data_IF_588781471751
#
_entry.id   IF_588781471751
#
_cell.length_a   1.000
_cell.length_b   1.000
_cell.length_c   1.000
_cell.angle_alpha   90.00
_cell.angle_beta   90.00
_cell.angle_gamma   90.00
#
_symmetry.space_group_name_H-M   'P 1'
#
loop_
_entity.id
_entity.type
_entity.pdbx_description
1 polymer ?
#
# COMPACT_ATOMS: atom_id res chain seq x y z
N UNK A 1 -35.80 31.97 3.50
CA UNK A 1 -34.20 31.84 2.22
C UNK A 1 -33.06 31.83 3.00
N UNK A 2 -32.92 32.28 4.68
CA UNK A 2 -31.77 32.00 5.48
C UNK A 2 -31.30 30.26 5.57
N UNK A 3 -32.35 29.19 5.30
CA UNK A 3 -32.01 27.97 5.32
C UNK A 3 -31.06 27.57 3.98
N UNK A 4 -30.94 28.34 3.01
CA UNK A 4 -30.50 27.25 1.96
C UNK A 4 -29.11 27.78 1.91
N UNK A 5 -28.89 28.89 2.18
CA UNK A 5 -27.04 29.58 2.69
C UNK A 5 -26.13 28.71 3.68
N UNK A 6 -26.93 28.46 4.49
CA UNK A 6 -26.45 27.55 5.83
C UNK A 6 -26.13 26.28 5.31
N UNK A 7 -26.88 25.12 4.57
CA UNK A 7 -26.43 24.21 3.95
C UNK A 7 -25.35 23.96 2.77
N UNK A 8 -25.25 25.44 1.99
CA UNK A 8 -23.88 25.36 0.65
C UNK A 8 -22.82 25.98 1.65
N UNK A 9 -23.16 26.80 2.84
CA UNK A 9 -21.58 27.19 3.62
C UNK A 9 -21.24 25.54 4.09
N UNK A 10 -21.71 24.55 4.79
CA UNK A 10 -21.02 23.46 5.62
C UNK A 10 -20.91 22.66 4.27
N UNK A 11 -21.68 22.51 3.13
CA UNK A 11 -20.96 21.49 1.55
C UNK A 11 -19.77 22.09 1.39
N UNK A 12 -19.56 23.57 1.62
CA UNK A 12 -18.29 24.27 0.93
C UNK A 12 -17.09 24.42 1.88
N UNK A 13 -17.12 23.60 3.54
CA UNK A 13 -16.71 23.68 4.54
C UNK A 13 -16.01 22.91 4.35
N UNK A 14 -16.82 21.44 4.09
CA UNK A 14 -16.54 20.05 4.02
C UNK A 14 -15.82 19.38 2.58
N UNK A 15 -15.63 20.94 1.73
CA UNK A 15 -14.98 20.68 0.64
C UNK A 15 -13.75 21.66 1.00
N UNK A 16 -13.31 22.41 1.81
CA UNK A 16 -12.39 23.23 2.43
C UNK A 16 -11.52 22.02 3.44
N UNK A 17 -12.28 21.75 4.28
CA UNK A 17 -11.52 20.35 5.07
C UNK A 17 -11.10 19.22 4.36
N UNK A 18 -12.06 18.75 2.79
CA UNK A 18 -11.53 18.08 2.09
C UNK A 18 -9.73 18.31 1.68
N UNK A 19 -9.80 19.62 0.91
CA UNK A 19 -8.71 20.19 0.39
C UNK A 19 -7.53 20.52 1.56
N UNK A 20 -7.84 20.43 2.52
CA UNK A 20 -6.66 19.68 3.37
C UNK A 20 -6.27 18.90 4.23
N UNK A 21 -6.59 17.52 3.15
CA UNK A 21 -6.09 16.29 2.98
C UNK A 21 -5.20 16.52 2.39
N UNK A 22 -3.85 15.67 2.42
CA UNK A 22 -2.76 15.55 2.23
C UNK A 22 -2.45 15.74 0.59
N UNK A 23 -1.34 16.99 0.45
CA UNK A 23 -0.97 17.77 -0.57
C UNK A 23 -0.30 16.68 -1.49
N UNK A 24 -0.37 16.27 -2.69
CA UNK A 24 -0.63 15.64 -3.69
C UNK A 24 1.52 14.76 -3.59
N UNK A 25 2.00 14.76 -3.82
CA UNK A 25 3.48 13.84 -3.20
C UNK A 25 3.85 14.48 -4.81
N UNK A 26 4.71 15.22 -5.06
CA UNK A 26 5.09 15.51 -6.74
C UNK A 26 5.69 14.01 -7.26
N UNK A 27 5.59 13.68 -8.37
CA UNK A 27 5.62 12.36 -8.83
C UNK A 27 7.24 12.79 -9.45
N UNK A 28 7.36 13.96 -9.37
CA UNK A 28 9.16 14.40 -9.95
C UNK A 28 9.84 14.88 -8.64
N UNK A 29 9.61 14.62 -7.64
CA UNK A 29 10.25 15.14 -7.04
C UNK A 29 11.33 14.10 -6.82
N UNK A 30 13.01 14.71 -6.73
CA UNK A 30 14.06 13.30 -7.07
C UNK A 30 14.21 12.71 -5.84
N UNK A 31 13.44 13.02 -4.29
CA UNK A 31 13.73 12.33 -3.25
C UNK A 31 12.88 11.10 -3.18
N UNK A 32 12.55 10.55 -4.44
CA UNK A 32 11.86 9.68 -4.43
C UNK A 32 12.38 8.53 -5.70
N UNK A 33 13.39 9.34 -6.27
CA UNK A 33 13.86 8.11 -7.22
C UNK A 33 14.48 6.68 -6.89
N UNK A 34 14.98 6.56 -5.65
CA UNK A 34 14.98 4.75 -5.01
C UNK A 34 13.89 4.16 -5.01
N UNK A 35 12.40 4.84 -5.21
CA UNK A 35 11.44 4.18 -5.46
C UNK A 35 10.89 3.66 -6.79
N UNK A 36 11.27 5.05 -7.95
CA UNK A 36 11.01 4.59 -8.92
C UNK A 36 12.22 3.50 -9.34
N UNK A 37 13.36 3.41 -9.09
CA UNK A 37 14.41 2.30 -9.47
C UNK A 37 13.57 0.90 -8.86
N UNK A 38 13.33 0.95 -7.81
CA UNK A 38 12.85 -0.02 -7.44
C UNK A 38 11.26 -0.72 -7.68
N UNK A 39 10.54 0.30 -8.20
CA UNK A 39 9.42 -0.54 -9.25
C UNK A 39 9.55 -0.78 -10.53
N UNK A 40 10.72 -0.09 -11.05
CA UNK A 40 11.39 -0.69 -12.42
C UNK A 40 12.10 -1.66 -12.01
N UNK A 41 12.91 -1.81 -11.09
CA UNK A 41 13.03 -3.61 -11.25
C UNK A 41 12.17 -4.63 -10.82
N UNK A 42 11.52 -4.53 -10.34
CA UNK A 42 10.44 -5.25 -9.93
C UNK A 42 9.27 -5.66 -11.24
N UNK A 43 9.16 -4.29 -12.12
CA UNK A 43 8.10 -5.10 -13.25
C UNK A 43 9.47 -5.14 -14.43
N UNK A 44 10.51 -5.54 -14.41
CA UNK A 44 11.31 -5.80 -15.70
C UNK A 44 11.00 -7.44 -15.61
N UNK A 45 10.59 -8.42 -14.73
CA UNK A 45 10.03 -9.75 -15.18
C UNK A 45 9.23 -9.91 -16.04
N UNK A 46 8.40 -8.67 -16.00
CA UNK A 46 6.98 -8.27 -17.22
C UNK A 46 7.31 -7.95 -18.52
N UNK A 47 8.56 -7.34 -18.87
CA UNK A 47 8.87 -6.19 -19.57
C UNK A 47 8.61 -7.27 -20.84
N UNK A 48 9.00 -7.96 -21.07
CA UNK A 48 8.80 -8.37 -22.30
C UNK A 48 7.18 -9.28 -22.87
N UNK A 49 7.15 -9.88 -22.10
CA UNK A 49 5.42 -10.83 -21.10
C UNK A 49 4.39 -10.02 -21.97
N UNK A 50 4.22 -8.96 -21.07
CA UNK A 50 3.23 -7.89 -20.36
C UNK A 50 2.81 -8.76 -19.58
N UNK A 51 1.61 -8.15 -18.64
CA UNK A 51 1.17 -8.98 -17.48
C UNK A 51 -0.92 -9.25 -18.72
N UNK A 52 -0.88 -10.07 -18.12
CA UNK A 52 -2.11 -11.00 -19.51
C UNK A 52 -2.97 -10.94 -18.16
N UNK A 53 -4.63 -11.25 -18.72
CA UNK A 53 -5.64 -11.80 -17.88
C UNK A 53 -5.81 -12.83 -17.47
N UNK A 54 -5.02 -13.72 -18.76
CA UNK A 54 -4.90 -15.06 -18.30
C UNK A 54 -4.18 -15.37 -17.22
N UNK A 55 -2.51 -14.61 -16.99
CA UNK A 55 -1.82 -14.70 -16.00
C UNK A 55 -2.53 -14.19 -14.39
N UNK A 56 -3.45 -13.18 -14.32
CA UNK A 56 -4.44 -12.90 -13.31
C UNK A 56 -5.41 -13.78 -13.13
N UNK A 57 -5.95 -14.38 -14.20
CA UNK A 57 -6.92 -15.42 -13.76
C UNK A 57 -6.50 -16.84 -12.85
N UNK A 58 -5.31 -16.97 -13.52
CA UNK A 58 -4.07 -18.10 -13.39
C UNK A 58 -3.61 -17.97 -12.11
N UNK A 59 -3.67 -16.98 -11.34
CA UNK A 59 -3.05 -16.64 -10.00
C UNK A 59 -4.21 -16.74 -8.91
N UNK A 60 -5.32 -16.32 -9.42
CA UNK A 60 -6.79 -16.40 -8.75
C UNK A 60 -7.04 -18.10 -8.62
N UNK A 61 -7.00 -18.70 -9.43
CA UNK A 61 -7.55 -20.33 -9.83
C UNK A 61 -6.64 -21.12 -8.36
N UNK A 62 -5.14 -19.76 -8.09
CA UNK A 62 -3.64 -20.95 -7.27
C UNK A 62 -4.30 -20.92 -5.80
N UNK A 63 -5.30 -19.69 -5.42
CA UNK A 63 -5.88 -19.51 -4.16
C UNK A 63 -6.35 -20.81 -3.08
N UNK A 64 -6.92 -21.48 -3.54
CA UNK A 64 -7.94 -22.93 -2.72
C UNK A 64 -6.28 -23.77 -2.18
N UNK A 65 -5.29 -23.47 -3.27
CA UNK A 65 -3.85 -24.30 -2.84
C UNK A 65 -3.38 -23.37 -2.03
N UNK A 66 -2.92 -22.34 -1.65
CA UNK A 66 -2.25 -21.26 -0.95
C UNK A 66 -2.43 -22.05 1.11
N UNK A 67 -1.44 -22.14 1.40
CA UNK A 67 -0.93 -22.75 2.88
C UNK A 67 -1.22 -21.79 3.23
N UNK A 68 -1.67 -21.06 4.73
CA UNK A 68 -1.73 -20.08 5.62
C UNK A 68 -2.51 -18.54 4.87
N UNK A 69 -3.45 -18.17 5.45
CA UNK A 69 -3.99 -17.11 4.88
C UNK A 69 -3.80 -16.51 3.46
N UNK A 70 -5.04 -17.45 2.76
CA UNK A 70 -5.61 -17.18 1.39
C UNK A 70 -6.14 -15.55 1.27
N UNK A 71 -5.48 -14.58 1.78
CA UNK A 71 -5.69 -13.01 1.65
C UNK A 71 -5.19 -12.92 0.28
N UNK A 72 -5.52 -13.38 -0.84
CA UNK A 72 -5.36 -12.57 -1.89
C UNK A 72 -6.77 -12.00 -2.84
N UNK A 73 -6.67 -10.73 -2.68
CA UNK A 73 -7.97 -9.79 -3.24
C UNK A 73 -7.46 -9.34 -4.82
N UNK A 74 -8.39 -9.66 -5.44
CA UNK A 74 -8.92 -8.86 -6.83
C UNK A 74 -9.25 -7.79 -6.72
N UNK A 75 -8.65 -6.88 -7.27
CA UNK A 75 -9.55 -5.37 -7.09
C UNK A 75 -9.07 -5.00 -8.72
N UNK A 76 -10.13 -3.98 -9.27
CA UNK A 76 -9.77 -3.18 -10.60
C UNK A 76 -10.49 -1.73 -10.25
N UNK A 77 -9.48 -0.82 -10.71
CA UNK A 77 -9.41 0.32 -11.30
C UNK A 77 -10.68 0.70 -12.63
N UNK A 78 -11.07 1.17 -12.48
CA UNK A 78 -11.99 1.72 -13.95
C UNK A 78 -12.61 3.10 -13.86
N UNK A 79 -12.38 4.35 -14.56
CA UNK A 79 -12.47 5.44 -14.71
C UNK A 79 -12.31 5.93 -12.93
N UNK A 80 -11.22 5.66 -12.69
CA UNK A 80 -10.46 6.31 -11.51
C UNK A 80 -11.57 5.98 -10.20
N UNK A 81 -12.13 4.37 -10.76
CA UNK A 81 -12.87 3.91 -8.86
C UNK A 81 -12.59 2.49 -9.01
N UNK A 82 -12.55 2.34 -8.04
CA UNK A 82 -12.15 1.18 -7.22
C UNK A 82 -13.22 -0.21 -6.99
N UNK A 83 -13.34 -1.18 -7.42
CA UNK A 83 -14.24 -2.19 -7.59
C UNK A 83 -13.05 -3.36 -6.79
N UNK A 84 -14.28 -4.63 -6.45
CA UNK A 84 -13.90 -5.66 -6.03
C UNK A 84 -13.68 -5.59 -4.32
N UNK A 85 -13.58 -6.72 -3.58
CA UNK A 85 -14.02 -7.09 -2.41
C UNK A 85 -13.16 -5.91 -1.40
N UNK A 86 -13.99 -5.89 -0.11
CA UNK A 86 -13.85 -4.49 0.93
C UNK A 86 -12.08 -5.15 1.36
N UNK A 87 -11.44 -4.06 2.02
CA UNK A 87 -10.50 -4.28 2.52
C UNK A 87 -9.71 -3.15 2.73
N UNK A 88 -8.54 -2.97 3.10
CA UNK A 88 -7.56 -1.74 3.68
C UNK A 88 -7.08 -1.97 2.20
N UNK A 89 -6.53 -2.77 1.36
CA UNK A 89 -5.79 -1.95 -0.09
C UNK A 89 -6.67 -1.14 -1.37
N UNK A 90 -8.30 -1.75 -1.16
CA UNK A 90 -9.32 -0.85 -1.21
C UNK A 90 -9.48 0.76 -1.02
N UNK A 91 -9.19 0.95 0.29
CA UNK A 91 -9.32 2.11 1.23
C UNK A 91 -8.29 2.99 0.36
N UNK A 92 -6.74 2.54 0.57
CA UNK A 92 -6.03 3.26 -0.33
C UNK A 92 -5.41 3.82 -1.78
N UNK A 93 -6.35 2.63 -2.41
CA UNK A 93 -6.02 2.93 -4.19
C UNK A 93 -7.57 3.79 -4.34
N UNK A 94 -8.38 3.93 -3.36
CA UNK A 94 -9.48 4.55 -3.84
C UNK A 94 -9.17 5.97 -3.22
N UNK A 95 -8.58 6.26 -2.29
CA UNK A 95 -7.73 7.64 -1.90
C UNK A 95 -6.60 7.99 -2.81
N UNK A 96 -5.70 7.18 -3.34
CA UNK A 96 -4.87 7.31 -4.28
C UNK A 96 -5.60 7.86 -5.37
N UNK A 97 -6.79 7.47 -6.09
CA UNK A 97 -7.60 7.55 -7.10
C UNK A 97 -8.74 9.04 -6.77
N UNK A 98 -8.54 9.37 -5.75
CA UNK A 98 -8.82 10.92 -5.39
C UNK A 98 -7.92 11.99 -5.46
N UNK A 99 -6.66 11.90 -5.51
CA UNK A 99 -5.65 12.71 -5.45
C UNK A 99 -5.11 12.65 -6.87
N UNK A 100 -4.81 11.04 -7.39
CA UNK A 100 -4.12 11.48 -8.91
C UNK A 100 -4.86 10.87 -10.08
N UNK A 101 -4.60 11.18 -11.18
CA UNK A 101 -5.48 10.47 -12.35
C UNK A 101 -4.81 9.09 -12.92
N UNK A 102 -5.36 7.45 -12.32
CA UNK A 102 -5.15 6.94 -12.14
C UNK A 102 -5.57 5.80 -13.37
N UNK A 103 -4.76 5.26 -14.42
CA UNK A 103 -5.71 4.61 -15.89
C UNK A 103 -6.51 3.35 -14.86
N UNK A 104 -7.42 2.77 -15.81
CA UNK A 104 -7.84 1.63 -16.06
C UNK A 104 -6.99 0.30 -15.35
N UNK A 105 -7.13 -0.39 -14.34
CA UNK A 105 -5.98 -1.75 -14.38
C UNK A 105 -6.61 -2.61 -13.19
N UNK A 106 -6.19 -3.99 -14.15
CA UNK A 106 -6.65 -5.29 -13.13
C UNK A 106 -5.35 -5.69 -12.31
N UNK A 107 -5.75 -5.77 -10.34
CA UNK A 107 -4.99 -6.29 -9.15
C UNK A 107 -4.74 -7.12 -9.00
N UNK A 108 -3.99 -7.76 -8.34
CA UNK A 108 -3.43 -8.78 -7.47
C UNK A 108 -3.11 -8.83 -6.17
N UNK A 109 -3.49 -8.55 -5.03
CA UNK A 109 -2.91 -7.68 -4.03
C UNK A 109 -2.97 -9.14 -2.59
N UNK A 110 -1.89 -9.63 -1.92
CA UNK A 110 -2.13 -10.10 -1.16
C UNK A 110 -1.61 -8.80 0.41
N UNK A 111 -3.18 -9.28 0.87
CA UNK A 111 -3.20 -9.04 2.02
C UNK A 111 -2.77 -9.67 3.40
N UNK A 112 -2.27 -10.37 3.67
CA UNK A 112 -0.73 -10.60 4.53
C UNK A 112 0.40 -10.49 4.64
N UNK A 113 1.56 -10.86 5.41
CA UNK A 113 3.01 -10.76 5.32
C UNK A 113 3.73 -11.88 4.60
N UNK A 114 2.98 -12.92 4.69
CA UNK A 114 3.63 -14.19 4.07
C UNK A 114 2.54 -15.24 3.79
N UNK A 115 3.00 -15.52 2.43
CA UNK A 115 2.23 -17.21 2.01
C UNK A 115 3.80 -18.56 2.01
N UNK A 116 2.99 -19.58 2.90
CA UNK A 116 4.11 -20.34 3.12
C UNK A 116 4.51 -20.94 1.54
N UNK A 117 3.82 -21.58 0.74
CA UNK A 117 4.03 -21.84 -0.68
C UNK A 117 4.25 -21.12 -1.48
N UNK A 118 4.37 -19.44 -2.09
CA UNK A 118 4.70 -18.84 -2.81
C UNK A 118 5.06 -19.52 -3.92
N UNK A 119 5.54 -20.09 -4.77
CA UNK A 119 6.02 -20.72 -5.77
C UNK A 119 4.94 -21.26 -6.68
N UNK A 120 3.35 -21.23 -5.88
CA UNK A 120 2.45 -21.55 -6.77
C UNK A 120 2.17 -20.07 -7.14
N UNK A 121 2.24 -18.95 -6.88
CA UNK A 121 2.07 -18.13 -7.43
C UNK A 121 2.73 -17.37 -8.75
N UNK A 122 2.34 -18.27 -9.70
CA UNK A 122 2.85 -17.62 -11.31
C UNK A 122 3.66 -16.23 -11.89
N UNK A 123 2.18 -15.85 -11.24
CA UNK A 123 2.02 -13.86 -12.60
C UNK A 123 2.23 -13.10 -10.92
N UNK A 124 1.63 -11.65 -11.49
CA UNK A 124 2.24 -10.61 -10.69
C UNK A 124 1.43 -10.33 -9.54
N UNK A 125 1.64 -10.56 -8.07
CA UNK A 125 0.97 -10.02 -7.52
C UNK A 125 1.85 -9.02 -6.23
N UNK A 126 0.71 -8.28 -5.90
CA UNK A 126 1.49 -6.94 -4.85
C UNK A 126 1.43 -7.40 -3.37
N UNK A 127 2.28 -7.13 -2.61
CA UNK A 127 2.44 -7.52 -1.52
C UNK A 127 3.63 -6.60 -0.24
N UNK A 128 3.09 -6.24 0.75
CA UNK A 128 3.55 -5.55 1.99
C UNK A 128 4.70 -5.53 1.85
N UNK A 129 5.50 -7.20 1.61
CA UNK A 129 6.81 -7.86 1.97
C UNK A 129 6.88 -8.68 0.71
N UNK A 130 8.52 -8.84 0.67
CA UNK A 130 8.94 -9.99 -0.41
C UNK A 130 9.98 -10.91 0.36
N UNK A 131 10.23 -12.39 0.15
CA UNK A 131 11.36 -13.18 0.61
C UNK A 131 12.41 -13.12 -0.70
N UNK A 132 13.80 -12.33 -1.22
CA UNK A 132 14.34 -12.46 -2.04
C UNK A 132 14.86 -13.71 -2.31
N UNK A 133 15.24 -14.28 -3.21
CA UNK A 133 15.25 -15.41 -4.28
C UNK A 133 14.03 -16.78 -4.43
N UNK A 134 12.82 -16.35 -3.56
CA UNK A 134 11.33 -17.00 -3.60
C UNK A 134 10.40 -16.21 -4.70
N UNK A 135 10.11 -15.39 -4.58
CA UNK A 135 9.06 -14.45 -4.87
C UNK A 135 9.58 -13.40 -5.44
N UNK A 136 10.83 -13.59 -6.10
CA UNK A 136 10.92 -12.35 -7.51
C UNK A 136 9.79 -12.02 -8.24
N UNK A 137 8.28 -12.56 -8.67
CA UNK A 137 7.24 -12.48 -9.10
C UNK A 137 6.48 -11.16 -8.75
N UNK A 138 6.95 -11.16 -6.48
CA UNK A 138 5.94 -10.28 -6.19
C UNK A 138 6.64 -8.64 -6.45
N UNK A 139 5.31 -7.96 -6.52
CA UNK A 139 5.51 -7.00 -6.63
C UNK A 139 5.37 -5.69 -5.14
N UNK A 140 6.20 -5.21 -4.89
CA UNK A 140 5.85 -4.17 -3.44
C UNK A 140 4.49 -3.19 -3.35
N UNK A 141 4.10 -3.57 -2.97
CA UNK A 141 3.15 -2.82 -2.39
C UNK A 141 3.39 -1.75 -1.14
N UNK A 142 2.85 -0.78 -0.91
CA UNK A 142 2.67 0.17 0.65
C UNK A 142 1.70 -0.33 1.65
N UNK A 143 2.58 -0.48 2.53
CA UNK A 143 1.23 -1.27 3.58
C UNK A 143 -0.14 -0.12 4.05
N UNK A 144 -1.05 -1.13 4.24
CA UNK A 144 -2.32 -0.07 4.76
C UNK A 144 -2.48 0.95 5.99
N UNK A 145 -2.14 -0.28 6.92
CA UNK A 145 -1.73 0.33 8.29
C UNK A 145 -1.58 1.50 9.08
N UNK A 146 -0.93 2.38 8.16
CA UNK A 146 -0.42 3.71 8.47
C UNK A 146 -1.04 4.99 8.43
N UNK A 147 -2.28 4.48 7.21
CA UNK A 147 -3.31 6.31 7.22
C UNK A 147 -3.74 6.30 8.02
N UNK A 148 -4.36 6.01 8.79
CA UNK A 148 -4.81 6.26 10.36
C UNK A 148 -3.74 6.82 11.72
N UNK A 149 -2.77 5.46 11.75
CA UNK A 149 -2.15 5.61 12.83
C UNK A 149 -0.51 6.77 12.47
N UNK A 150 -0.67 6.70 11.08
CA UNK A 150 0.61 7.81 11.21
C UNK A 150 0.82 8.78 11.33
N UNK A 151 -0.66 9.78 11.22
CA UNK A 151 -0.01 11.27 11.67
C UNK A 151 0.06 11.26 13.61
N UNK A 152 -0.96 10.25 13.79
CA UNK A 152 -0.54 10.52 15.74
C UNK A 152 0.61 9.74 15.58
N UNK A 153 1.35 8.58 15.03
CA UNK A 153 2.31 7.90 15.36
C UNK A 153 3.49 8.58 14.77
N UNK A 154 3.59 9.32 13.65
CA UNK A 154 5.15 10.57 13.10
C UNK A 154 4.81 11.67 14.07
N UNK A 155 4.03 12.30 14.97
CA UNK A 155 4.13 13.31 15.37
C UNK A 155 4.48 12.80 16.74
N UNK A 156 4.06 11.80 17.27
CA UNK A 156 4.71 11.44 18.53
C UNK A 156 6.01 10.70 18.43
N UNK A 157 6.65 10.21 17.93
CA UNK A 157 7.95 10.31 17.41
C UNK A 157 9.10 11.58 17.24
N UNK A 158 7.97 12.08 16.68
CA UNK A 158 8.41 13.97 16.99
C UNK A 158 9.08 14.72 18.04
N UNK A 159 8.19 14.33 18.58
CA UNK A 159 8.27 14.88 20.10
C UNK A 159 9.37 14.30 21.20
N UNK A 160 9.23 12.65 21.03
CA UNK A 160 9.84 11.78 21.90
C UNK A 160 11.44 12.35 21.49
N UNK A 161 11.69 12.60 20.09
CA UNK A 161 13.27 12.80 19.64
C UNK A 161 13.49 14.06 19.76
N UNK A 162 12.32 15.21 20.02
CA UNK A 162 12.59 16.65 20.28
C UNK A 162 12.90 16.33 21.81
N UNK A 163 12.60 15.96 23.03
CA UNK A 163 12.09 15.73 24.55
C UNK A 163 13.16 14.53 24.53
N UNK A 164 14.54 13.82 23.34
CA UNK A 164 15.27 13.09 23.59
C UNK A 164 16.25 13.42 22.43
N UNK A 165 17.16 15.06 22.53
CA UNK A 165 18.38 14.77 21.39
C UNK A 165 19.20 13.68 21.70
N UNK A 166 20.38 13.20 20.61
CA UNK A 166 21.27 12.30 20.43
C UNK A 166 21.75 12.48 21.78
N UNK A 167 22.49 13.56 22.20
CA UNK A 167 23.38 13.39 23.14
C UNK A 167 22.85 13.09 24.66
N UNK A 168 21.50 13.06 24.99
CA UNK A 168 21.32 11.87 25.78
C UNK A 168 20.54 10.94 25.79
N UNK A 169 20.71 10.20 24.53
CA UNK A 169 20.54 8.88 24.47
C UNK A 169 21.45 8.29 25.45
N UNK A 170 20.81 6.99 25.67
CA UNK A 170 21.24 5.90 26.52
C UNK A 170 22.34 4.93 25.09
N UNK A 171 23.42 5.15 25.63
CA UNK A 171 24.87 4.44 24.55
C UNK A 171 24.26 2.97 25.22
N UNK A 172 22.76 2.25 24.74
CA UNK A 172 22.53 0.68 24.71
C UNK A 172 22.20 0.27 23.69
N UNK A 173 22.24 -0.68 23.00
CA UNK A 173 21.15 -1.60 22.62
C UNK A 173 19.89 -1.50 23.53
N UNK A 174 18.73 -1.18 22.56
CA UNK A 174 17.32 -1.52 23.08
C UNK A 174 16.64 -1.96 22.38
N UNK A 175 16.11 -3.49 22.57
CA UNK A 175 15.18 -4.09 21.64
C UNK A 175 14.00 -4.84 22.22
N UNK A 176 12.53 -4.24 21.97
CA UNK A 176 11.45 -4.51 22.80
C UNK A 176 10.28 -5.81 21.35
N UNK A 177 9.66 -6.67 21.92
CA UNK A 177 9.36 -7.39 20.97
C UNK A 177 8.60 -8.49 21.15
N UNK A 178 8.16 -9.46 20.96
CA UNK A 178 7.94 -11.21 20.84
C UNK A 178 8.35 -11.77 19.55
N UNK A 179 9.12 -12.86 20.14
CA UNK A 179 9.46 -13.49 19.02
C UNK A 179 8.60 -14.22 17.91
N UNK A 180 9.00 -13.40 16.53
CA UNK A 180 8.32 -14.17 15.82
C UNK A 180 9.64 -14.95 15.20
N UNK A 181 9.87 -16.10 15.33
CA UNK A 181 10.92 -16.85 14.63
C UNK A 181 10.34 -17.98 14.07
N UNK A 182 10.21 -17.91 12.88
CA UNK A 182 9.70 -18.91 12.29
C UNK A 182 11.20 -19.64 11.93
N UNK A 183 10.77 -20.60 11.54
CA UNK A 183 11.89 -21.65 11.74
C UNK A 183 11.55 -22.48 10.03
N UNK A 184 12.46 -21.52 9.40
CA UNK A 184 12.24 -21.84 7.68
C UNK A 184 13.14 -23.29 8.15
#
# INVERSE_FOLDING_TARGET
MAGNLIKSFLFFLCFLSSAIHAQPLSLEDPRWFWMDAQIEKEFKEFENTGITLEMLNSVMEKVPEIIFGPNLVRLKIINGKVYGQGGFAKHLLSRICEIYSVPDVDLIILEQDIIWNHSILTGPVLATCKILGTTEKMIHFPVQIWLEWERDFISNVEKACEASPWESKVEKIFWRGIQYGWKL
#
